data_IF_094685057046
#
_entry.id   IF_094685057046
#
_cell.length_a   1.000
_cell.length_b   1.000
_cell.length_c   1.000
_cell.angle_alpha   90.00
_cell.angle_beta   90.00
_cell.angle_gamma   90.00
#
_symmetry.space_group_name_H-M   'P 1'
#
loop_
_entity.id
_entity.type
_entity.pdbx_description
1 polymer ?
#
# COMPACT_ATOMS: atom_id res chain seq x y z
N UNK A 1 -20.42 -0.51 -3.57
CA UNK A 1 -18.71 -0.01 -4.24
C UNK A 1 -17.49 -0.30 -2.74
N UNK A 2 -16.69 -1.50 -2.24
CA UNK A 2 -15.86 -1.61 -1.41
C UNK A 2 -14.84 -0.13 -1.36
N UNK A 3 -14.98 0.03 0.08
CA UNK A 3 -13.71 1.19 0.46
C UNK A 3 -12.75 0.84 -0.10
N UNK A 4 -11.61 1.31 -0.71
CA UNK A 4 -9.81 1.52 -0.88
C UNK A 4 -9.55 1.34 0.19
N UNK A 5 -8.63 0.20 0.31
CA UNK A 5 -7.97 -0.03 2.07
C UNK A 5 -7.28 0.98 2.61
N UNK A 6 -6.67 2.18 1.78
CA UNK A 6 -6.38 3.43 2.08
C UNK A 6 -6.54 4.49 1.46
N UNK A 7 -6.21 5.56 0.97
CA UNK A 7 -6.84 7.32 0.58
C UNK A 7 -5.42 7.92 0.28
N UNK A 8 -5.24 8.37 -0.22
CA UNK A 8 -3.83 8.98 -1.17
C UNK A 8 -3.86 10.06 0.19
N UNK A 9 -2.33 10.43 0.63
CA UNK A 9 -1.80 11.31 1.77
C UNK A 9 -2.05 10.35 2.93
N UNK A 10 -2.27 9.21 3.07
CA UNK A 10 -1.90 8.19 3.97
C UNK A 10 -0.82 8.11 4.67
N UNK A 11 -0.32 7.87 5.40
CA UNK A 11 0.94 7.35 6.04
C UNK A 11 0.45 5.53 6.08
N UNK A 12 1.88 5.31 5.82
CA UNK A 12 1.36 3.22 5.93
C UNK A 12 2.84 2.66 6.45
N UNK A 13 2.54 1.59 6.95
CA UNK A 13 4.06 0.85 6.81
C UNK A 13 3.36 -0.51 7.00
N UNK A 14 4.44 -0.87 5.76
CA UNK A 14 4.78 -2.50 5.33
C UNK A 14 4.72 -3.66 5.93
N UNK A 15 3.64 -4.47 6.14
CA UNK A 15 3.31 -5.52 7.05
C UNK A 15 3.86 -6.77 6.13
N UNK A 16 3.51 -7.50 5.00
CA UNK A 16 3.78 -8.18 4.75
C UNK A 16 3.83 -7.47 2.96
N UNK A 17 5.05 -8.47 2.24
CA UNK A 17 4.85 -8.04 0.57
C UNK A 17 4.71 -9.68 0.16
N UNK A 18 3.82 -10.54 -0.88
CA UNK A 18 3.78 -11.84 -1.17
C UNK A 18 4.92 -12.02 -1.65
N UNK A 19 5.12 -13.30 -2.95
CA UNK A 19 6.25 -13.41 -3.68
C UNK A 19 7.06 -12.53 -4.51
N UNK A 20 7.26 -11.07 -3.94
CA UNK A 20 8.24 -10.56 -4.94
C UNK A 20 9.75 -10.65 -4.77
N UNK A 21 10.30 -10.89 -6.11
CA UNK A 21 12.10 -11.40 -6.02
C UNK A 21 12.98 -9.87 -5.36
N UNK A 22 12.09 -9.13 -4.85
CA UNK A 22 12.86 -8.10 -4.25
C UNK A 22 12.19 -7.00 -3.93
N UNK A 23 11.00 -7.43 -2.19
CA UNK A 23 10.42 -6.67 -1.35
C UNK A 23 11.15 -5.62 -0.92
N UNK A 24 10.08 -4.89 -0.47
CA UNK A 24 9.98 -3.68 0.50
C UNK A 24 10.16 -3.76 1.71
N UNK A 25 10.91 -4.33 2.59
CA UNK A 25 11.31 -4.30 3.65
C UNK A 25 10.14 -4.48 4.66
N UNK A 26 9.80 -5.38 5.75
CA UNK A 26 8.69 -4.87 6.33
C UNK A 26 8.98 -3.95 7.60
N UNK A 27 8.24 -3.90 8.06
CA UNK A 27 8.44 -2.18 8.90
C UNK A 27 8.70 -1.20 8.13
N UNK A 28 9.23 -0.88 7.10
CA UNK A 28 9.58 0.27 6.11
C UNK A 28 8.24 1.25 5.85
N UNK A 29 8.37 2.48 6.22
CA UNK A 29 7.10 3.30 6.06
C UNK A 29 7.10 4.31 4.64
N UNK A 30 5.99 4.62 4.78
CA UNK A 30 5.52 5.25 3.27
C UNK A 30 4.20 5.80 3.00
N UNK A 31 4.26 6.84 2.18
CA UNK A 31 3.30 7.72 2.23
C UNK A 31 2.53 7.39 1.04
N UNK A 32 1.13 7.35 1.38
CA UNK A 32 0.38 6.92 -0.15
C UNK A 32 0.00 8.18 -1.43
N UNK A 33 0.66 7.26 -2.63
CA UNK A 33 0.39 8.95 -3.39
C UNK A 33 -0.70 8.53 -4.70
N UNK A 34 -1.20 6.92 -4.63
CA UNK A 34 -2.08 7.17 -5.26
C UNK A 34 -3.21 5.77 -5.23
N UNK A 35 -3.81 5.42 -5.34
CA UNK A 35 -5.24 3.89 -5.18
C UNK A 35 -6.05 3.76 -6.51
N UNK A 36 -5.94 2.64 -6.67
CA UNK A 36 -6.67 2.59 -8.12
C UNK A 36 -7.14 1.39 -8.10
N UNK A 37 -8.18 1.11 -8.57
CA UNK A 37 -8.99 -0.58 -8.81
C UNK A 37 -8.93 -0.75 -10.20
N UNK A 38 -8.06 -2.14 -9.75
CA UNK A 38 -7.76 -2.91 -11.29
C UNK A 38 -9.10 -3.27 -11.60
N UNK A 39 -9.90 -2.75 -12.43
CA UNK A 39 -10.89 -3.42 -12.82
C UNK A 39 -10.89 -4.80 -13.83
N UNK A 40 -10.14 -5.10 -14.33
CA UNK A 40 -9.70 -6.27 -15.01
C UNK A 40 -9.17 -7.91 -14.86
N UNK A 41 -9.51 -7.49 -13.58
CA UNK A 41 -9.72 -8.78 -12.48
C UNK A 41 -10.86 -8.51 -11.92
N UNK A 42 -11.37 -10.21 -11.78
CA UNK A 42 -13.27 -10.00 -11.67
C UNK A 42 -12.82 -9.89 -10.24
N UNK A 43 -12.14 -9.69 -9.43
CA UNK A 43 -11.67 -9.43 -7.38
C UNK A 43 -11.47 -7.94 -7.28
N UNK A 44 -11.79 -7.53 -6.03
CA UNK A 44 -11.65 -5.92 -5.43
C UNK A 44 -10.25 -5.89 -5.27
N UNK A 45 -8.87 -5.96 -5.81
CA UNK A 45 -7.77 -5.50 -6.18
C UNK A 45 -7.80 -4.14 -6.44
N UNK A 46 -6.80 -3.35 -5.59
CA UNK A 46 -6.54 -1.90 -5.43
C UNK A 46 -4.83 -2.72 -5.80
N UNK A 47 -4.56 -1.23 -6.81
CA UNK A 47 -2.82 -0.78 -6.87
C UNK A 47 -2.60 0.41 -6.29
N UNK A 48 -1.65 0.12 -5.09
CA UNK A 48 -1.54 1.42 -4.22
C UNK A 48 -0.09 1.60 -4.56
N UNK A 49 0.20 2.95 -5.00
CA UNK A 49 2.21 3.58 -5.06
C UNK A 49 1.78 3.79 -3.88
N UNK A 50 3.04 3.97 -3.19
CA UNK A 50 3.46 4.48 -2.05
C UNK A 50 5.18 5.29 -2.23
N UNK A 51 5.02 6.28 -1.99
CA UNK A 51 6.51 7.14 -1.77
C UNK A 51 6.82 6.91 -0.14
N UNK A 52 7.80 5.83 -0.62
CA UNK A 52 8.41 4.70 0.69
C UNK A 52 9.86 5.75 1.12
N UNK A 53 10.03 5.30 2.59
CA UNK A 53 11.19 6.04 2.88
C UNK A 53 12.54 5.50 3.12
N UNK A 54 12.91 5.08 1.69
CA UNK A 54 14.08 4.34 1.42
C UNK A 54 14.26 4.71 -0.18
N UNK A 55 15.66 4.35 -1.07
CA UNK A 55 15.49 4.94 -1.92
C UNK A 55 15.50 3.79 -3.31
N UNK A 56 14.13 3.36 -3.31
CA UNK A 56 13.55 2.89 -4.33
C UNK A 56 11.47 3.09 -4.36
N UNK A 57 11.22 2.83 -5.15
CA UNK A 57 10.09 2.61 -5.48
C UNK A 57 9.46 1.11 -5.50
N UNK A 58 8.22 0.85 -5.41
CA UNK A 58 7.41 0.14 -5.80
C UNK A 58 5.97 0.06 -5.72
N UNK A 59 4.88 -0.64 -5.97
CA UNK A 59 3.77 -0.66 -5.42
C UNK A 59 3.16 -1.65 -4.87
N UNK A 60 2.31 -1.28 -3.93
CA UNK A 60 1.31 -2.85 -3.45
C UNK A 60 0.08 -3.02 -4.24
N UNK A 61 -0.07 -4.37 -4.26
CA UNK A 61 -1.41 -5.01 -4.94
C UNK A 61 -2.34 -5.75 -3.61
N UNK A 62 -2.91 -4.76 -3.41
CA UNK A 62 -3.54 -5.52 -1.79
C UNK A 62 -4.87 -6.65 -2.59
N UNK A 63 -5.19 -7.83 -1.61
CA UNK A 63 -4.66 -7.71 -0.50
C UNK A 63 -3.48 -8.72 -0.28
N UNK A 64 -2.97 -9.01 -1.56
CA UNK A 64 -1.69 -9.63 -1.73
C UNK A 64 -0.62 -9.62 -0.63
N UNK A 65 -0.69 -7.55 -0.75
CA UNK A 65 0.38 -7.02 0.18
C UNK A 65 -0.34 -6.64 1.01
N UNK A 66 0.08 -6.70 2.52
CA UNK A 66 -0.14 -6.17 3.48
C UNK A 66 0.66 -5.39 4.10
N UNK A 67 -0.31 -4.14 4.97
CA UNK A 67 0.19 -2.61 5.32
C UNK A 67 -0.82 -2.43 6.04
N UNK A 68 -0.40 -1.78 6.91
CA UNK A 68 -1.32 -0.48 8.16
C UNK A 68 -1.20 0.90 7.90
N UNK A 69 -2.23 1.64 8.05
CA UNK A 69 -2.43 2.75 8.14
C UNK A 69 -1.79 3.54 9.49
N UNK A 70 -1.29 4.26 9.48
CA UNK A 70 -0.79 4.85 10.80
C UNK A 70 -1.54 5.96 10.71
N UNK A 71 -2.46 5.89 12.60
CA UNK A 71 -3.23 6.65 12.80
C UNK A 71 -2.80 7.93 12.88
N UNK A 72 -3.35 8.72 12.68
CA UNK A 72 -2.89 10.44 12.82
C UNK A 72 -3.71 10.45 14.17
N UNK A 73 -2.58 11.18 14.94
CA UNK A 73 -2.95 11.57 16.68
C UNK A 73 -4.31 12.73 16.41
N UNK A 74 -5.17 12.13 16.99
CA UNK A 74 -6.19 13.47 17.01
C UNK A 74 -5.44 14.47 17.82
N UNK A 75 -5.76 15.56 17.03
CA UNK A 75 -4.83 17.02 17.72
C UNK A 75 -5.82 17.71 18.78
#
# INVERSE_FOLDING_TARGET
MDEPPCKIGDEIVLVFMGNDPCPIPPGTRGRVRSVNKLLFCQSDRYQIMVDWQIERSLMLVWPADQFRVVPHAAS
#
